data_IF_764909880908
#
_entry.id   IF_764909880908
#
_cell.length_a   1.000
_cell.length_b   1.000
_cell.length_c   1.000
_cell.angle_alpha   90.00
_cell.angle_beta   90.00
_cell.angle_gamma   90.00
#
_symmetry.space_group_name_H-M   'P 1'
#
loop_
_entity.id
_entity.type
_entity.pdbx_description
1 polymer ?
#
# COMPACT_ATOMS: atom_id res chain seq x y z
N UNK A 1 -28.20 -15.48 -16.34
CA UNK A 1 -28.73 -15.29 -15.43
C UNK A 1 -28.88 -15.86 -13.74
N UNK A 2 -28.35 -17.61 -13.98
CA UNK A 2 -27.66 -18.06 -12.82
C UNK A 2 -26.63 -17.68 -12.13
N UNK A 3 -25.26 -17.34 -13.42
CA UNK A 3 -24.35 -17.02 -12.70
C UNK A 3 -24.50 -15.85 -11.26
N UNK A 4 -24.77 -14.65 -12.53
CA UNK A 4 -25.26 -13.16 -11.90
C UNK A 4 -26.33 -13.65 -10.56
N UNK A 5 -27.13 -13.93 -10.29
CA UNK A 5 -27.79 -14.71 -8.76
C UNK A 5 -27.08 -15.24 -8.06
N UNK A 6 -26.11 -16.45 -8.40
CA UNK A 6 -24.74 -16.76 -7.27
C UNK A 6 -23.83 -15.18 -7.14
N UNK A 7 -23.64 -15.01 -7.67
CA UNK A 7 -22.78 -13.82 -7.44
C UNK A 7 -22.99 -12.65 -6.44
N UNK A 8 -24.80 -11.98 -6.88
CA UNK A 8 -25.21 -11.54 -5.94
C UNK A 8 -25.58 -12.03 -4.79
N UNK A 9 -25.95 -13.02 -3.93
CA UNK A 9 -26.09 -14.18 -2.54
C UNK A 9 -24.52 -13.78 -2.28
N UNK A 10 -23.51 -14.59 -2.73
CA UNK A 10 -22.23 -14.54 -2.61
C UNK A 10 -21.93 -12.61 -1.78
N UNK A 11 -22.23 -11.69 -2.79
CA UNK A 11 -21.68 -9.88 -2.10
C UNK A 11 -22.74 -9.97 -1.23
N UNK A 12 -24.07 -10.17 -1.21
CA UNK A 12 -24.84 -9.96 0.03
C UNK A 12 -24.43 -10.59 1.38
N UNK A 13 -24.42 -11.94 1.39
CA UNK A 13 -23.34 -12.60 2.72
C UNK A 13 -22.17 -12.06 3.27
N UNK A 14 -21.10 -11.71 2.05
CA UNK A 14 -20.12 -11.46 2.77
C UNK A 14 -20.00 -9.38 2.92
N UNK A 15 -20.94 -9.18 2.55
CA UNK A 15 -21.73 -7.61 2.73
C UNK A 15 -22.27 -7.84 4.34
N UNK A 16 -22.98 -8.68 4.94
CA UNK A 16 -23.56 -9.33 5.93
C UNK A 16 -22.32 -9.24 7.21
N UNK A 17 -21.17 -10.30 6.61
CA UNK A 17 -20.46 -10.34 7.37
C UNK A 17 -19.77 -9.07 8.21
N UNK A 18 -19.14 -8.07 6.78
CA UNK A 18 -18.45 -6.90 6.93
C UNK A 18 -19.44 -6.14 8.05
N UNK A 19 -20.72 -5.99 7.51
CA UNK A 19 -21.79 -4.89 8.39
C UNK A 19 -21.70 -5.09 9.83
N UNK A 20 -21.28 -6.66 9.66
CA UNK A 20 -21.12 -7.27 11.67
C UNK A 20 -20.05 -6.63 12.21
N UNK A 21 -18.89 -6.90 11.14
CA UNK A 21 -17.30 -6.53 11.50
C UNK A 21 -17.48 -4.69 12.10
N UNK A 22 -17.84 -3.98 10.88
CA UNK A 22 -18.06 -2.87 11.21
C UNK A 22 -19.02 -1.95 12.55
N UNK A 23 -20.22 -3.40 12.93
CA UNK A 23 -21.09 -2.93 13.95
C UNK A 23 -20.14 -3.33 15.23
N UNK A 24 -19.20 -4.11 15.70
CA UNK A 24 -18.54 -4.52 16.61
C UNK A 24 -17.23 -3.47 16.42
N UNK A 25 -16.74 -2.28 15.71
CA UNK A 25 -16.02 -1.46 15.17
C UNK A 25 -14.61 -2.51 15.35
N UNK A 26 -14.75 -3.37 14.29
CA UNK A 26 -13.36 -4.16 13.98
C UNK A 26 -13.14 -4.53 12.33
N UNK A 27 -12.04 -3.94 12.24
CA UNK A 27 -11.32 -3.76 10.62
C UNK A 27 -11.16 -5.06 10.10
N UNK A 28 -11.29 -5.90 9.18
CA UNK A 28 -10.70 -7.17 8.43
C UNK A 28 -8.77 -6.97 8.01
N UNK A 29 -8.62 -6.01 7.35
CA UNK A 29 -7.50 -5.57 6.52
C UNK A 29 -7.34 -6.37 5.67
N UNK A 30 -7.50 -7.24 5.14
CA UNK A 30 -7.28 -8.39 4.25
C UNK A 30 -8.03 -9.05 3.44
N UNK A 31 -9.15 -8.39 3.24
CA UNK A 31 -10.41 -9.38 2.61
C UNK A 31 -9.82 -9.89 0.72
N UNK A 32 -10.06 -10.84 0.39
CA UNK A 32 -9.53 -11.31 -0.48
C UNK A 32 -10.50 -12.30 -0.89
N UNK A 33 -10.55 -13.22 -2.31
CA UNK A 33 -10.96 -14.16 -2.36
C UNK A 33 -10.75 -15.60 -1.69
N UNK A 34 -9.50 -15.41 -1.70
CA UNK A 34 -8.69 -16.56 -0.52
C UNK A 34 -8.78 -16.57 0.74
N UNK A 35 -9.61 -15.56 1.07
CA UNK A 35 -10.02 -15.67 2.31
C UNK A 35 -11.70 -15.49 3.02
N UNK A 36 -12.31 -15.91 1.33
CA UNK A 36 -13.88 -15.65 1.54
C UNK A 36 -14.12 -17.80 1.06
N UNK A 37 -14.16 -18.08 2.52
CA UNK A 37 -14.90 -19.37 2.25
C UNK A 37 -16.04 -19.87 2.06
N UNK A 38 -16.59 -20.86 1.12
CA UNK A 38 -17.97 -21.13 0.47
C UNK A 38 -18.13 -22.47 2.03
N UNK A 39 -18.83 -22.51 2.68
CA UNK A 39 -19.89 -22.99 3.57
C UNK A 39 -19.91 -24.40 3.41
N UNK A 40 -20.69 -24.28 2.06
CA UNK A 40 -21.30 -25.73 1.06
C UNK A 40 -21.92 -25.26 -0.36
N UNK A 41 -20.73 -25.93 -1.16
CA UNK A 41 -21.78 -25.69 -2.46
C UNK A 41 -22.64 -25.96 -2.96
N UNK A 42 -23.42 -27.23 -1.97
CA UNK A 42 -24.20 -27.24 -2.37
C UNK A 42 -25.65 -26.87 -1.84
N UNK A 43 -25.27 -25.91 -1.11
CA UNK A 43 -26.55 -25.27 -0.66
C UNK A 43 -26.84 -23.88 -1.27
N UNK A 44 -28.02 -23.95 -1.16
CA UNK A 44 -28.87 -22.78 -2.23
C UNK A 44 -30.10 -21.91 -1.72
N UNK A 45 -29.87 -20.62 -0.85
CA UNK A 45 -28.38 -20.28 -1.62
C UNK A 45 -26.99 -20.47 -0.68
N UNK A 46 -25.94 -20.24 -1.50
CA UNK A 46 -24.74 -20.20 -0.82
C UNK A 46 -24.28 -19.57 0.17
N UNK A 47 -23.86 -20.07 1.35
CA UNK A 47 -23.22 -19.31 2.58
C UNK A 47 -22.22 -19.37 2.26
N UNK A 48 -21.28 -18.02 2.45
CA UNK A 48 -19.97 -17.79 2.83
C UNK A 48 -19.56 -17.32 4.46
N UNK A 49 -18.07 -17.58 4.99
CA UNK A 49 -17.89 -17.19 5.91
C UNK A 49 -16.28 -16.20 5.97
N UNK A 50 -15.99 -15.08 6.02
CA UNK A 50 -14.67 -14.79 6.11
C UNK A 50 -13.61 -15.45 7.44
N UNK A 51 -12.75 -15.73 6.68
CA UNK A 51 -11.68 -16.38 7.86
C UNK A 51 -9.97 -15.26 7.30
N UNK A 52 -9.31 -15.53 8.23
CA UNK A 52 -7.87 -15.80 8.49
C UNK A 52 -7.89 -13.82 8.95
N UNK A 53 -8.55 -13.55 10.42
CA UNK A 53 -8.17 -12.24 10.68
C UNK A 53 -6.39 -12.09 11.20
N UNK A 54 -5.61 -12.72 10.48
CA UNK A 54 -4.82 -12.13 11.05
C UNK A 54 -4.34 -11.07 11.73
N UNK A 55 -5.15 -10.47 10.65
CA UNK A 55 -4.51 -8.57 10.31
C UNK A 55 -5.90 -7.73 10.90
N UNK A 56 -6.50 -8.43 11.34
CA UNK A 56 -7.78 -7.96 11.71
C UNK A 56 -7.37 -6.73 13.58
N UNK A 57 -8.25 -5.85 13.39
CA UNK A 57 -8.16 -4.90 14.59
C UNK A 57 -9.49 -3.75 14.58
N UNK A 58 -9.52 -3.65 16.06
CA UNK A 58 -10.02 -2.58 16.14
C UNK A 58 -9.80 -1.53 15.15
N UNK A 59 -11.29 -1.14 14.90
CA UNK A 59 -10.94 0.32 14.24
C UNK A 59 -9.87 1.83 15.13
N UNK A 60 -10.26 1.67 16.02
CA UNK A 60 -9.81 2.67 17.27
C UNK A 60 -8.11 1.72 17.30
N UNK A 61 -7.85 1.15 16.74
CA UNK A 61 -6.18 0.58 17.25
C UNK A 61 -5.34 0.49 15.89
N UNK A 62 -6.02 0.98 14.40
CA UNK A 62 -5.90 1.12 13.29
C UNK A 62 -4.29 1.85 13.52
N UNK A 63 -3.03 1.43 13.50
CA UNK A 63 -1.94 2.50 13.44
C UNK A 63 -1.78 2.86 11.63
N UNK A 64 -1.61 4.29 11.12
CA UNK A 64 -1.65 4.34 9.60
C UNK A 64 -0.18 3.77 9.68
N UNK A 65 0.72 3.71 10.56
CA UNK A 65 2.20 3.12 9.81
C UNK A 65 1.98 1.71 9.36
N UNK A 66 1.07 0.54 9.73
CA UNK A 66 1.05 -0.66 9.49
C UNK A 66 0.76 -1.04 7.82
N UNK A 67 1.71 -1.21 7.24
CA UNK A 67 1.15 -2.04 5.78
C UNK A 67 0.74 -3.00 5.78
N UNK A 68 -0.33 -3.11 6.12
CA UNK A 68 -0.93 -4.77 6.15
C UNK A 68 -2.00 -4.80 5.09
N UNK A 69 -2.19 -6.14 5.12
CA UNK A 69 -2.80 -6.78 4.30
C UNK A 69 -2.41 -7.44 3.13
N UNK A 70 -3.11 -7.41 1.39
CA UNK A 70 -2.85 -8.09 0.48
C UNK A 70 -3.15 -6.71 -0.82
N UNK A 71 -1.65 -6.17 -1.05
CA UNK A 71 -1.67 -5.12 -1.81
C UNK A 71 -2.91 -4.73 -2.83
N UNK A 72 -2.94 -6.23 -3.36
CA UNK A 72 -4.15 -6.09 -4.97
C UNK A 72 -5.28 -5.92 -4.55
N UNK A 73 -5.54 -5.67 -3.09
CA UNK A 73 -6.95 -5.37 -2.58
C UNK A 73 -7.12 -4.49 -1.55
N UNK A 74 -6.15 -3.90 -1.08
CA UNK A 74 -5.95 -2.73 -0.50
C UNK A 74 -6.19 -1.42 -0.63
N UNK A 75 -6.94 -0.80 0.16
CA UNK A 75 -7.32 0.55 -0.46
C UNK A 75 -6.54 1.47 -0.15
N UNK A 76 -6.58 2.86 -1.15
CA UNK A 76 -5.64 3.75 -1.31
C UNK A 76 -5.25 4.34 0.00
N UNK A 77 -5.80 4.67 1.07
CA UNK A 77 -5.91 4.69 2.23
C UNK A 77 -4.67 3.91 3.03
N UNK A 78 -5.09 2.69 2.67
CA UNK A 78 -4.09 1.87 3.92
C UNK A 78 -2.62 2.42 3.10
N UNK A 79 -2.98 2.02 1.57
CA UNK A 79 -1.44 2.34 1.13
C UNK A 79 -0.60 2.93 1.00
N UNK A 80 -1.07 4.67 1.28
CA UNK A 80 -0.59 5.82 1.42
C UNK A 80 -0.20 5.93 3.22
N UNK A 81 -0.88 5.30 4.29
CA UNK A 81 -0.28 5.22 5.58
C UNK A 81 -1.18 6.32 5.92
N UNK A 82 -2.58 6.42 5.46
CA UNK A 82 -3.73 7.09 6.51
C UNK A 82 -4.34 6.58 7.21
N UNK A 83 -4.99 7.22 8.00
CA UNK A 83 -5.84 6.29 8.89
C UNK A 83 -6.89 5.87 8.44
N UNK A 84 -7.82 4.89 8.46
CA UNK A 84 -8.39 4.11 7.71
C UNK A 84 -9.39 3.27 8.95
N UNK A 85 -10.47 2.96 8.00
CA UNK A 85 -11.73 2.60 8.91
C UNK A 85 -12.12 0.91 8.76
N UNK A 86 -13.66 -0.02 8.75
CA UNK A 86 -14.35 -0.35 8.22
C UNK A 86 -14.59 -0.49 6.87
N UNK A 87 -14.59 1.01 6.31
CA UNK A 87 -14.72 1.25 4.59
C UNK A 87 -13.34 0.55 3.55
N UNK A 88 -12.70 0.42 4.60
CA UNK A 88 -11.02 -0.27 3.51
C UNK A 88 -11.59 -1.58 3.14
N UNK A 89 -12.49 -2.42 4.11
CA UNK A 89 -12.91 -3.57 3.52
C UNK A 89 -14.01 -3.46 2.14
N UNK A 90 -14.51 -2.52 2.56
CA UNK A 90 -15.68 -2.17 1.65
C UNK A 90 -14.97 -2.32 -0.25
N UNK A 91 -13.84 -1.00 0.51
CA UNK A 91 -13.13 -1.19 -1.07
C UNK A 91 -12.71 -1.96 -1.53
N UNK A 92 -12.10 -3.61 -0.73
CA UNK A 92 -11.94 -4.75 -0.91
C UNK A 92 -12.72 -5.73 -1.62
N UNK A 93 -13.85 -5.39 -0.77
CA UNK A 93 -15.06 -6.27 -1.43
C UNK A 93 -15.20 -5.50 -3.01
N UNK A 94 -15.24 -4.67 -3.50
CA UNK A 94 -15.32 -4.28 -4.75
C UNK A 94 -14.74 -4.69 -6.00
N UNK A 95 -13.09 -4.90 -5.40
CA UNK A 95 -12.45 -5.25 -6.06
C UNK A 95 -12.54 -7.00 -6.30
N UNK A 96 -12.69 -7.43 -4.97
CA UNK A 96 -13.03 -9.09 -5.00
C UNK A 96 -14.67 -9.17 -6.01
N UNK A 97 -15.56 -8.45 -5.66
CA UNK A 97 -16.83 -8.28 -6.78
C UNK A 97 -16.74 -8.24 -8.35
N UNK A 98 -15.60 -7.83 -8.60
CA UNK A 98 -15.33 -7.16 -10.27
C UNK A 98 -14.33 -8.91 -10.40
N UNK A 99 -13.44 -9.15 -9.63
CA UNK A 99 -12.77 -10.78 -9.75
C UNK A 99 -13.60 -11.71 -9.92
N UNK A 100 -14.68 -11.63 -9.10
CA UNK A 100 -15.65 -12.85 -9.34
C UNK A 100 -16.53 -12.65 -10.71
N UNK A 101 -17.10 -11.38 -11.26
CA UNK A 101 -17.53 -10.94 -12.23
C UNK A 101 -16.60 -11.42 -13.50
N UNK A 102 -15.45 -11.20 -13.70
CA UNK A 102 -14.54 -11.16 -14.70
C UNK A 102 -13.83 -12.16 -14.81
N UNK A 103 -13.60 -12.72 -13.74
CA UNK A 103 -12.66 -14.33 -13.34
C UNK A 103 -10.93 -13.46 -13.62
N UNK A 104 -11.21 -12.71 -13.11
CA UNK A 104 -9.74 -12.10 -13.53
C UNK A 104 -9.50 -11.28 -12.23
N UNK A 105 -8.65 -10.60 -11.49
CA UNK A 105 -8.01 -9.27 -10.61
C UNK A 105 -8.55 -7.89 -12.07
N UNK A 106 -9.05 -6.85 -10.81
CA UNK A 106 -9.53 -5.57 -11.75
C UNK A 106 -8.24 -5.04 -11.80
N UNK A 107 -7.16 -5.21 -11.22
CA UNK A 107 -5.44 -4.70 -10.92
C UNK A 107 -4.82 -6.33 -11.14
N UNK A 108 -4.36 -6.08 -12.30
CA UNK A 108 -2.65 -7.27 -12.15
C UNK A 108 -2.02 -6.16 -11.46
N UNK A 109 -1.07 -7.32 -10.64
CA UNK A 109 0.26 -6.30 -9.91
C UNK A 109 1.05 -7.15 -9.59
N UNK A 110 2.06 -6.35 -10.29
CA UNK A 110 3.53 -7.23 -9.73
C UNK A 110 4.18 -6.20 -8.44
N UNK A 111 3.79 -5.31 -8.01
CA UNK A 111 4.50 -4.17 -7.30
C UNK A 111 3.50 -3.29 -6.95
N UNK A 112 3.42 -2.49 -5.87
CA UNK A 112 3.06 -1.22 -4.97
C UNK A 112 2.76 -0.37 -5.84
N UNK A 113 3.81 0.26 -6.56
CA UNK A 113 3.64 1.23 -7.34
C UNK A 113 2.65 1.27 -8.10
N UNK A 114 2.88 -0.23 -9.25
CA UNK A 114 1.69 0.06 -10.14
C UNK A 114 0.32 -0.28 -9.57
N UNK A 115 0.00 -0.74 -8.78
CA UNK A 115 -1.49 -1.25 -7.93
C UNK A 115 -1.55 0.17 -8.22
N UNK A 116 -1.23 1.54 -7.35
CA UNK A 116 -1.61 2.65 -6.99
C UNK A 116 -1.87 3.80 -8.41
N UNK A 117 -0.79 3.34 -9.22
CA UNK A 117 -0.69 4.12 -10.67
C UNK A 117 -2.07 3.07 -11.15
N UNK A 118 -2.49 2.53 -11.22
CA UNK A 118 -3.54 1.92 -11.83
C UNK A 118 -4.88 3.05 -10.81
N UNK A 119 -4.90 2.41 -10.06
CA UNK A 119 -5.46 3.24 -8.82
C UNK A 119 -5.97 4.93 -9.89
N UNK A 120 -4.62 5.47 -9.50
CA UNK A 120 -4.72 7.25 -10.09
C UNK A 120 -5.42 6.80 -11.62
N UNK A 121 -4.89 6.13 -12.49
CA UNK A 121 -5.35 6.23 -13.45
C UNK A 121 -6.96 5.93 -14.11
N UNK A 122 -7.50 4.91 -12.83
CA UNK A 122 -8.71 4.48 -13.38
C UNK A 122 -9.99 5.35 -12.43
N UNK A 123 -9.33 6.01 -11.31
CA UNK A 123 -10.26 6.82 -10.74
C UNK A 123 -9.85 8.09 -10.12
N UNK A 124 -8.72 8.55 -10.96
CA UNK A 124 -7.78 10.12 -10.68
C UNK A 124 -7.15 10.22 -9.20
N UNK A 125 -6.58 10.54 -9.40
CA UNK A 125 -5.26 11.57 -7.88
C UNK A 125 -6.35 11.75 -7.07
N UNK A 126 -6.06 11.36 -5.62
CA UNK A 126 -6.47 11.38 -4.23
C UNK A 126 -6.13 13.19 -4.09
N UNK A 127 -7.17 14.04 -3.50
CA UNK A 127 -7.19 15.67 -3.53
C UNK A 127 -5.67 16.18 -2.36
N UNK A 128 -5.09 16.92 -2.63
CA UNK A 128 -3.79 17.20 -1.61
C UNK A 128 -4.24 16.96 -0.70
N UNK A 129 -5.25 17.55 0.36
CA UNK A 129 -5.28 17.60 1.40
C UNK A 129 -5.12 16.27 2.09
N UNK A 130 -5.68 15.06 1.13
CA UNK A 130 -5.42 14.05 1.82
C UNK A 130 -4.35 13.39 1.79
N UNK A 131 -3.43 13.72 0.75
CA UNK A 131 -2.16 13.39 0.13
C UNK A 131 -0.87 14.33 1.82
N UNK A 132 -1.47 15.34 1.82
CA UNK A 132 -0.60 15.59 2.88
C UNK A 132 -0.56 14.65 4.30
N UNK A 133 -1.73 14.31 4.14
CA UNK A 133 -1.86 13.49 5.83
C UNK A 133 -0.74 12.09 5.82
N UNK A 134 -0.56 11.96 4.67
CA UNK A 134 -0.43 10.19 4.43
C UNK A 134 1.25 10.07 4.42
N UNK A 135 1.27 9.10 5.68
CA UNK A 135 2.88 8.79 5.87
C UNK A 135 3.92 8.09 4.61
N UNK A 136 3.23 7.44 3.77
CA UNK A 136 3.81 7.12 2.56
C UNK A 136 3.67 8.17 1.90
N UNK A 137 2.86 9.02 1.27
CA UNK A 137 2.72 9.82 0.22
C UNK A 137 3.89 10.20 -0.42
N UNK A 138 5.10 10.25 0.55
CA UNK A 138 6.10 11.15 -0.66
C UNK A 138 6.94 9.90 -0.56
N UNK A 139 7.04 8.23 -0.85
CA UNK A 139 7.12 7.19 -1.57
C UNK A 139 6.84 7.27 -3.13
N UNK A 140 5.38 7.70 -2.94
CA UNK A 140 4.53 7.31 -4.74
C UNK A 140 4.51 8.68 -5.44
N UNK A 141 4.43 9.88 -4.74
CA UNK A 141 4.10 11.51 -4.86
C UNK A 141 5.75 12.33 -4.89
N UNK A 142 5.28 13.30 -5.75
CA UNK A 142 6.37 14.63 -5.58
C UNK A 142 5.73 15.82 -5.41
N UNK A 143 5.72 16.85 -4.25
CA UNK A 143 5.67 17.83 -4.18
C UNK A 143 6.21 19.14 -4.77
N UNK A 144 5.19 19.98 -5.12
CA UNK A 144 5.45 21.20 -5.62
C UNK A 144 4.81 22.49 -5.46
N UNK A 145 5.53 22.72 -4.60
CA UNK A 145 4.83 24.23 -3.62
C UNK A 145 4.47 25.23 -4.90
N UNK A 146 4.48 25.47 -6.00
CA UNK A 146 4.39 26.33 -7.25
C UNK A 146 3.55 25.98 -8.36
N UNK A 147 2.70 24.91 -7.85
CA UNK A 147 1.62 24.88 -8.87
C UNK A 147 0.37 24.24 -7.86
N UNK A 148 -0.65 24.30 -8.76
CA UNK A 148 -2.04 24.56 -7.79
C UNK A 148 -2.45 23.45 -7.61
N UNK A 149 -2.01 21.81 -8.53
CA UNK A 149 -2.29 20.39 -7.89
C UNK A 149 -0.83 20.39 -6.98
N UNK A 150 -0.22 20.34 -6.14
CA UNK A 150 1.68 20.76 -5.04
C UNK A 150 1.55 19.07 -5.18
N UNK A 151 0.73 18.04 -5.01
CA UNK A 151 1.06 16.39 -5.44
C UNK A 151 1.65 15.90 -6.68
N UNK A 152 2.36 15.31 -7.18
CA UNK A 152 1.94 15.06 -8.88
C UNK A 152 2.49 13.38 -8.56
N UNK A 153 1.68 12.37 -9.14
CA UNK A 153 2.43 10.93 -8.86
C UNK A 153 3.53 11.35 -9.74
N UNK A 154 4.72 9.73 -9.21
CA UNK A 154 6.16 9.95 -9.48
C UNK A 154 5.76 8.65 -10.88
N UNK A 155 6.82 9.35 -12.02
CA UNK A 155 7.08 7.91 -13.19
C UNK A 155 7.70 7.18 -12.40
N UNK A 156 7.61 6.25 -13.20
CA UNK A 156 8.53 4.88 -12.94
C UNK A 156 9.85 5.33 -12.57
N UNK A 157 10.44 6.11 -13.43
CA UNK A 157 12.16 6.40 -13.50
C UNK A 157 12.12 7.02 -12.50
N UNK A 158 11.03 7.95 -11.62
CA UNK A 158 11.21 8.59 -10.36
C UNK A 158 11.05 7.85 -9.02
N UNK A 159 10.41 7.37 -9.44
CA UNK A 159 9.92 5.98 -8.12
C UNK A 159 10.95 5.18 -8.11
N UNK A 160 12.02 4.86 -9.03
CA UNK A 160 13.01 3.74 -8.98
C UNK A 160 13.90 4.09 -8.43
N UNK A 161 14.51 5.95 -8.73
CA UNK A 161 15.28 6.76 -8.02
C UNK A 161 15.44 6.07 -6.69
N UNK A 162 14.25 6.56 -6.17
CA UNK A 162 13.96 6.93 -4.29
C UNK A 162 13.91 8.09 -4.07
N UNK A 163 13.33 8.39 -2.61
CA UNK A 163 13.49 10.19 -2.86
C UNK A 163 14.75 10.60 -2.94
N UNK A 164 15.44 11.71 -3.04
CA UNK A 164 16.81 12.54 -3.03
C UNK A 164 16.79 12.53 -1.02
N UNK A 165 16.68 11.50 0.14
CA UNK A 165 17.23 12.15 1.44
C UNK A 165 18.61 11.91 1.68
N UNK A 166 19.35 11.85 2.21
CA UNK A 166 20.63 11.88 2.48
C UNK A 166 20.84 10.79 2.75
N UNK A 167 20.25 9.35 3.09
CA UNK A 167 20.36 8.20 2.85
C UNK A 167 20.32 8.05 1.62
N UNK A 168 19.75 8.14 0.98
CA UNK A 168 19.12 7.15 -0.85
C UNK A 168 20.54 7.70 -1.27
N UNK A 169 21.15 8.98 -0.75
CA UNK A 169 22.55 9.31 -1.70
C UNK A 169 23.80 8.62 -1.01
N UNK A 170 23.59 8.65 0.06
CA UNK A 170 24.63 7.46 1.13
C UNK A 170 24.68 6.11 0.23
N UNK A 171 23.33 5.55 0.17
CA UNK A 171 23.15 3.64 -0.05
C UNK A 171 23.83 3.77 -1.64
N UNK A 172 23.51 4.82 -2.55
CA UNK A 172 23.66 5.24 -4.30
C UNK A 172 25.54 5.17 -4.14
N UNK A 173 26.32 6.19 -3.15
CA UNK A 173 27.64 5.86 -2.32
C UNK A 173 27.40 4.79 -2.76
N UNK A 174 27.49 3.89 -1.92
CA UNK A 174 27.94 2.96 -1.43
C UNK A 174 27.59 1.95 -2.36
N UNK A 175 26.68 1.76 -3.24
CA UNK A 175 26.58 0.85 -4.17
C UNK A 175 27.79 1.55 -5.59
N UNK A 176 27.76 2.56 -5.36
CA UNK A 176 29.00 2.90 -6.32
C UNK A 176 30.73 2.88 -6.06
N UNK A 177 30.86 2.65 -4.94
CA UNK A 177 31.96 2.06 -4.83
C UNK A 177 32.24 0.15 -4.78
N UNK A 178 30.79 -0.02 -4.64
CA UNK A 178 30.64 -1.64 -4.79
C UNK A 178 30.65 -2.04 -6.23
N UNK A 179 30.95 -1.19 -7.31
CA UNK A 179 30.86 -1.55 -8.52
C UNK A 179 31.71 -2.89 -8.76
N UNK A 180 30.95 -3.55 -9.32
CA UNK A 180 32.02 -4.99 -9.96
C UNK A 180 33.23 -4.60 -11.19
N UNK A 181 32.54 -3.74 -12.03
CA UNK A 181 33.67 -2.83 -12.87
C UNK A 181 34.55 -1.82 -12.10
N UNK A 182 35.42 -2.19 -12.33
CA UNK A 182 36.45 -1.37 -11.64
C UNK A 182 36.93 0.38 -12.56
N UNK A 183 36.45 0.27 -13.78
CA UNK A 183 36.08 1.39 -14.30
C UNK A 183 34.84 2.20 -14.45
N UNK A 184 33.91 1.69 -13.52
CA UNK A 184 33.01 2.21 -13.04
C UNK A 184 32.45 2.75 -11.43
N UNK A 185 33.33 2.26 -11.12
CA UNK A 185 33.98 2.04 -9.86
C UNK A 185 34.00 3.75 -9.34
N UNK A 186 33.54 4.54 -8.01
CA UNK A 186 33.33 5.66 -7.86
C UNK A 186 34.55 5.86 -7.34
N UNK A 187 35.23 7.12 -7.90
CA UNK A 187 36.63 7.96 -7.30
C UNK A 187 36.16 8.95 -6.08
N UNK A 188 36.94 8.93 -4.61
CA UNK A 188 36.58 9.74 -3.60
C UNK A 188 36.90 11.10 -4.09
N UNK A 189 35.77 11.60 -3.48
CA UNK A 189 35.60 13.43 -3.69
C UNK A 189 35.50 14.06 -2.42
N UNK A 190 35.78 14.76 -2.10
CA UNK A 190 35.82 15.67 -1.09
C UNK A 190 34.08 15.82 -0.54
N UNK A 191 33.33 16.23 -1.27
CA UNK A 191 31.91 16.07 -0.61
C UNK A 191 31.25 14.85 -0.61
N UNK A 192 31.74 13.98 -1.26
CA UNK A 192 31.41 12.55 -0.71
C UNK A 192 31.55 11.91 0.38
N UNK A 193 33.24 12.33 0.81
CA UNK A 193 34.04 11.83 2.07
C UNK A 193 33.48 13.01 3.27
N UNK A 194 32.81 14.01 3.14
CA UNK A 194 31.77 15.13 3.99
C UNK A 194 30.94 14.26 4.58
N UNK A 195 29.89 14.21 2.85
CA UNK A 195 28.53 13.05 3.74
C UNK A 195 28.64 11.62 4.24
N UNK A 196 29.84 10.70 4.10
CA UNK A 196 30.06 9.87 4.77
C UNK A 196 30.46 9.77 6.34
N UNK A 197 31.35 11.30 6.28
CA UNK A 197 31.43 11.34 7.83
C UNK A 197 30.16 11.89 8.85
N UNK A 198 29.22 12.68 7.84
CA UNK A 198 28.59 12.93 8.81
C UNK A 198 27.71 11.98 9.16
N UNK A 199 27.54 10.97 8.28
CA UNK A 199 25.99 9.92 8.00
C UNK A 199 26.74 8.40 9.03
N UNK A 200 28.32 8.84 9.31
CA UNK A 200 28.63 7.64 9.86
C UNK A 200 28.89 8.28 11.85
N UNK A 201 28.62 9.09 11.96
CA UNK A 201 28.83 10.06 13.20
C UNK A 201 27.53 10.26 13.63
N UNK A 202 26.53 10.22 12.85
CA UNK A 202 24.99 9.92 13.10
C UNK A 202 24.46 8.98 14.15
N UNK A 203 24.63 7.70 12.94
CA UNK A 203 25.21 6.40 12.99
C UNK A 203 25.29 5.85 14.33
N UNK A 204 26.44 6.68 14.74
CA UNK A 204 27.27 6.25 16.48
C UNK A 204 26.39 7.07 16.83
N UNK A 205 25.75 7.92 17.10
CA UNK A 205 24.91 8.79 18.10
C UNK A 205 23.61 8.21 18.48
N UNK A 206 23.24 7.42 17.66
CA UNK A 206 21.80 6.23 17.87
C UNK A 206 22.17 5.07 18.57
N UNK A 207 23.52 4.93 18.16
CA UNK A 207 23.82 3.22 18.68
C UNK A 207 24.36 3.80 20.19
N UNK A 208 24.73 4.93 20.82
CA UNK A 208 25.60 4.78 21.92
C UNK A 208 24.34 5.53 23.15
N UNK A 209 23.09 5.67 22.50
CA UNK A 209 21.55 6.15 23.63
C UNK A 209 21.79 7.26 24.81
N UNK A 210 22.71 7.97 23.89
CA UNK A 210 22.55 9.43 24.77
C UNK A 210 21.51 10.27 24.53
N UNK A 211 20.98 10.98 25.12
CA UNK A 211 19.87 11.99 25.02
C UNK A 211 20.32 12.45 25.58
#
# INVERSE_FOLDING_TARGET
MLAIRIYSFFLIEVTNALSHLGSVGMVHANLKPGNIMVVNRHESPVKVRLIDFGFACPASAVNPSDCVGTVGYSAPEVMLGLPYNETSDMWSLGLVAVELATGVPLYPVENEYDYLKFIIETRGQPPDHVLDSGVYTDDYFIENNYIQQRWTFKTEEQFQRGPEDDQSLFVRQIKEMLALDAHQRIIPSETMMKTMQKKMMMMMTTMTGET
#
